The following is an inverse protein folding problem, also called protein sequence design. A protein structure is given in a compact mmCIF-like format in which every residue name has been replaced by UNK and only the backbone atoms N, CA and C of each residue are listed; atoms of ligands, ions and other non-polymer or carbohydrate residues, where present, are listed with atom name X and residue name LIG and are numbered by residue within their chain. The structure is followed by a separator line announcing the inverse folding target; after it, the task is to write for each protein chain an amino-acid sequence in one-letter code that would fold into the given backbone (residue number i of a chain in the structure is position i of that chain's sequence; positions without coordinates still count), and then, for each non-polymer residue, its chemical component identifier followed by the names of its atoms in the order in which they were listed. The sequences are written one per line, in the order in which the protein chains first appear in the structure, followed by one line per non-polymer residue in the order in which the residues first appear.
data_IF_103848931086
#
_entry.id   IF_103848931086
#
_cell.length_a   1.000
_cell.length_b   1.000
_cell.length_c   1.000
_cell.angle_alpha   90.00
_cell.angle_beta   90.00
_cell.angle_gamma   90.00
#
_symmetry.space_group_name_H-M   'P 1'
#
loop_
_entity.id
_entity.type
_entity.pdbx_description
1 polymer ?
#
# COMPACT_ATOMS: atom_id res chain seq x y z
N UNK A 1 -17.22 0.48 -7.74
CA UNK A 1 -17.62 -0.59 -7.57
C UNK A 1 -19.34 -0.11 -6.94
N UNK A 2 -20.13 -1.46 -6.99
CA UNK A 2 -21.31 -1.50 -6.07
C UNK A 2 -21.45 -2.71 -5.01
N UNK A 3 -21.86 -2.77 -4.10
CA UNK A 3 -22.08 -4.25 -3.40
C UNK A 3 -23.07 -4.12 -3.18
N UNK A 4 -24.17 -5.27 -3.30
CA UNK A 4 -25.35 -5.05 -2.48
C UNK A 4 -25.32 -6.28 -0.86
N UNK A 5 -25.90 -5.69 -0.22
CA UNK A 5 -25.44 -6.37 1.05
C UNK A 5 -26.84 -7.31 1.30
N UNK A 6 -26.57 -8.21 2.17
CA UNK A 6 -28.05 -9.13 1.70
C UNK A 6 -28.68 -8.80 2.94
N UNK A 7 -28.61 -7.61 3.80
CA UNK A 7 -29.33 -7.59 5.47
C UNK A 7 -28.98 -5.79 5.09
N UNK A 8 -28.98 -4.85 4.51
CA UNK A 8 -28.43 -3.75 4.41
C UNK A 8 -28.50 -3.35 3.15
N UNK A 9 -28.25 -1.25 3.16
CA UNK A 9 -28.44 -0.36 1.09
C UNK A 9 -26.82 -1.28 1.24
N UNK A 10 -27.24 -1.15 -0.03
CA UNK A 10 -25.93 -1.30 -1.39
C UNK A 10 -24.96 -0.27 -0.85
N UNK A 11 -23.82 -0.73 -0.98
CA UNK A 11 -22.62 -0.01 -0.44
C UNK A 11 -21.89 0.16 -1.99
N UNK A 12 -21.52 1.58 -2.32
CA UNK A 12 -21.03 2.01 -3.10
C UNK A 12 -19.29 2.76 -2.54
N UNK A 13 -18.45 2.65 -4.01
CA UNK A 13 -16.91 3.25 -3.58
C UNK A 13 -16.17 1.85 -3.10
N UNK A 14 -14.77 2.18 -3.51
CA UNK A 14 -13.92 0.85 -3.55
C UNK A 14 -13.47 1.01 -1.83
N UNK A 15 -13.34 1.71 -1.57
CA UNK A 15 -12.83 2.43 0.28
C UNK A 15 -13.37 1.63 1.03
N UNK A 16 -15.05 2.36 0.37
CA UNK A 16 -16.25 1.94 1.56
C UNK A 16 -16.37 0.79 1.58
N UNK A 17 -16.28 -0.25 0.68
CA UNK A 17 -16.78 -1.51 0.29
C UNK A 17 -15.88 -2.81 1.19
N UNK A 18 -14.24 -2.55 0.49
CA UNK A 18 -13.47 -2.88 1.47
C UNK A 18 -13.47 -2.54 2.54
N UNK A 19 -13.94 -1.30 3.37
CA UNK A 19 -13.68 -1.26 4.34
C UNK A 19 -14.85 -1.99 5.33
N UNK A 20 -15.95 -2.46 5.03
CA UNK A 20 -16.87 -3.26 5.15
C UNK A 20 -16.61 -4.65 5.11
N UNK A 21 -15.71 -5.06 4.23
CA UNK A 21 -15.45 -6.34 3.98
C UNK A 21 -14.40 -6.78 4.69
N UNK A 22 -13.71 -5.98 6.00
CA UNK A 22 -12.85 -6.01 6.96
C UNK A 22 -13.77 -5.65 8.14
N UNK A 23 -14.37 -4.81 8.31
CA UNK A 23 -15.44 -5.39 9.32
C UNK A 23 -16.10 -6.62 9.05
N UNK A 24 -16.75 -7.25 8.24
CA UNK A 24 -17.62 -8.27 8.29
C UNK A 24 -16.70 -9.74 8.71
N UNK A 25 -15.29 -9.49 8.15
CA UNK A 25 -13.99 -10.84 8.12
C UNK A 25 -13.30 -10.41 9.93
N UNK A 26 -14.35 -9.32 10.85
CA UNK A 26 -14.36 -9.34 12.16
C UNK A 26 -12.53 -8.87 12.17
N UNK A 27 -11.57 -7.91 11.46
CA UNK A 27 -10.46 -7.60 11.54
C UNK A 27 -10.53 -6.67 11.70
N UNK A 28 -11.14 -5.83 12.67
CA UNK A 28 -11.50 -4.31 12.37
C UNK A 28 -9.96 -3.33 12.79
N UNK A 29 -9.11 -3.97 13.30
CA UNK A 29 -7.53 -3.44 13.63
C UNK A 29 -7.09 -3.22 12.31
N UNK A 30 -7.56 -3.20 10.64
CA UNK A 30 -6.82 -2.96 9.93
C UNK A 30 -7.30 -1.64 9.06
N UNK A 31 -8.48 -0.97 10.44
CA UNK A 31 -8.89 0.18 9.97
C UNK A 31 -8.07 1.24 11.17
N UNK A 32 -7.10 0.93 11.58
CA UNK A 32 -6.17 1.36 13.01
C UNK A 32 -7.33 1.36 14.30
N UNK A 33 -6.15 1.33 15.22
CA UNK A 33 -6.65 0.94 16.73
C UNK A 33 -6.75 2.33 17.57
N UNK A 34 -5.83 3.45 17.27
CA UNK A 34 -5.87 4.49 18.04
C UNK A 34 -7.25 5.51 16.81
N UNK A 35 -7.65 7.03 16.71
CA UNK A 35 -7.89 8.06 16.67
C UNK A 35 -7.07 8.23 15.48
N UNK A 36 -5.86 8.50 15.84
CA UNK A 36 -4.97 9.07 14.84
C UNK A 36 -4.44 8.02 13.78
N UNK A 37 -4.33 6.87 14.21
CA UNK A 37 -4.30 5.57 13.24
C UNK A 37 -5.26 5.40 12.56
N UNK A 38 -6.27 5.72 12.96
CA UNK A 38 -7.70 5.75 11.79
C UNK A 38 -7.48 7.08 10.71
N UNK A 39 -6.91 8.04 11.38
CA UNK A 39 -7.02 9.31 10.38
C UNK A 39 -5.86 8.70 9.31
N UNK A 40 -4.91 8.29 9.81
CA UNK A 40 -3.42 7.74 8.82
C UNK A 40 -4.47 7.14 7.81
N UNK A 41 -4.57 5.67 8.06
CA UNK A 41 -5.31 5.08 7.29
C UNK A 41 -6.05 5.61 6.58
N UNK A 42 -7.34 6.07 6.94
CA UNK A 42 -8.14 6.92 5.70
C UNK A 42 -7.61 7.70 5.01
N UNK A 43 -6.21 8.51 5.59
CA UNK A 43 -5.64 9.43 4.29
C UNK A 43 -4.74 8.87 3.02
N UNK A 44 -4.43 7.62 3.25
CA UNK A 44 -3.92 6.89 2.70
C UNK A 44 -4.63 5.77 1.87
N UNK A 45 -5.86 5.46 2.36
CA UNK A 45 -6.94 5.32 1.47
C UNK A 45 -7.20 6.27 0.51
N UNK A 46 -8.12 7.69 0.81
CA UNK A 46 -7.80 8.79 -0.07
C UNK A 46 -6.63 8.77 -1.19
N UNK A 47 -5.60 8.36 -0.75
CA UNK A 47 -4.40 8.97 -1.70
C UNK A 47 -4.18 7.61 -2.62
N UNK A 48 -4.99 6.45 -2.09
CA UNK A 48 -4.62 5.22 -3.19
C UNK A 48 -5.96 5.89 -4.18
N UNK A 49 -7.15 6.24 -4.17
CA UNK A 49 -8.12 6.44 -5.23
C UNK A 49 -7.51 7.67 -6.13
N UNK A 50 -7.20 8.43 -5.31
CA UNK A 50 -7.47 10.19 -6.04
C UNK A 50 -5.67 10.46 -6.75
N UNK A 51 -4.77 9.57 -6.17
CA UNK A 51 -3.37 9.57 -6.68
C UNK A 51 -3.01 8.89 -7.32
N UNK A 52 -3.01 7.05 -6.96
CA UNK A 52 -2.48 6.32 -7.20
C UNK A 52 -3.55 5.98 -8.81
N UNK A 53 -4.67 5.37 -8.34
CA UNK A 53 -5.77 5.60 -9.73
C UNK A 53 -5.84 6.48 -10.61
N UNK A 54 -6.00 7.58 -10.17
CA UNK A 54 -5.92 8.46 -11.01
C UNK A 54 -4.40 9.25 -11.93
N UNK A 55 -3.30 8.19 -11.69
CA UNK A 55 -2.00 8.73 -12.27
C UNK A 55 -2.28 7.90 -13.59
N UNK A 56 -2.00 9.12 -14.64
CA UNK A 56 -2.09 8.98 -15.86
C UNK A 56 -0.52 9.25 -16.91
N UNK A 57 0.57 9.46 -16.08
CA UNK A 57 1.64 10.08 -16.90
C UNK A 57 2.64 9.33 -15.85
N UNK A 58 3.91 8.82 -16.90
CA UNK A 58 5.35 8.69 -15.88
C UNK A 58 6.02 9.66 -15.21
N UNK A 59 5.48 10.70 -15.03
CA UNK A 59 6.29 11.68 -14.03
C UNK A 59 5.17 11.77 -12.79
N UNK A 60 3.84 11.28 -13.34
CA UNK A 60 2.96 11.72 -12.31
C UNK A 60 3.35 10.05 -10.91
N UNK A 61 3.86 9.24 -11.83
CA UNK A 61 4.55 7.50 -10.75
C UNK A 61 5.52 7.98 -10.34
N UNK A 62 6.75 8.70 -10.77
CA UNK A 62 7.83 8.93 -10.35
C UNK A 62 7.65 10.16 -9.35
N UNK A 63 6.72 11.13 -8.99
CA UNK A 63 6.22 11.92 -7.81
C UNK A 63 5.77 11.15 -6.68
N UNK A 64 4.75 10.05 -7.23
CA UNK A 64 4.30 9.30 -6.43
C UNK A 64 5.41 8.59 -5.71
N UNK A 65 5.93 7.65 -6.58
CA UNK A 65 7.55 6.91 -5.99
C UNK A 65 8.79 7.38 -5.19
N UNK A 66 8.16 8.81 -5.44
CA UNK A 66 9.63 10.08 -4.38
C UNK A 66 9.19 10.45 -3.60
N UNK A 67 7.91 10.30 -3.47
CA UNK A 67 7.02 11.24 -2.02
C UNK A 67 6.76 9.43 -0.66
N UNK A 68 6.74 8.77 -1.82
CA UNK A 68 6.51 7.61 -0.67
C UNK A 68 7.60 7.44 0.36
N UNK A 69 8.73 7.03 -1.11
CA UNK A 69 10.01 6.70 -1.07
C UNK A 69 10.46 7.66 0.21
N UNK A 70 10.71 9.11 0.57
CA UNK A 70 10.41 9.84 1.71
C UNK A 70 9.26 9.23 3.26
N UNK A 71 8.64 9.22 2.56
CA UNK A 71 7.57 8.94 3.56
C UNK A 71 7.54 7.42 4.45
N UNK A 72 8.04 6.67 3.70
CA UNK A 72 8.76 5.38 4.15
C UNK A 72 9.99 5.32 4.82
N UNK A 73 10.54 6.17 4.85
CA UNK A 73 12.17 6.17 5.32
C UNK A 73 12.01 5.46 6.52
N UNK A 74 11.22 6.55 7.83
CA UNK A 74 11.36 5.74 9.40
C UNK A 74 10.78 4.71 9.53
N UNK A 75 9.18 3.82 8.29
CA UNK A 75 8.32 3.66 8.32
C UNK A 75 8.29 1.79 8.07
N UNK A 76 7.82 1.25 9.04
CA UNK A 76 7.70 -0.37 8.26
C UNK A 76 6.50 -0.23 7.31
N UNK A 77 5.05 0.42 8.10
CA UNK A 77 4.11 0.00 7.06
C UNK A 77 3.46 1.86 6.65
N UNK A 78 2.41 1.85 6.12
CA UNK A 78 1.54 3.21 6.25
C UNK A 78 1.56 3.70 7.39
N UNK A 79 0.40 2.77 8.33
CA UNK A 79 -0.10 3.91 9.55
C UNK A 79 1.56 3.37 10.40
N UNK A 80 2.66 3.42 10.42
CA UNK A 80 3.50 3.33 11.20
C UNK A 80 4.51 2.38 11.01
N UNK A 81 3.92 1.55 12.80
CA UNK A 81 4.20 0.59 12.93
C UNK A 81 3.20 -0.81 12.57
N UNK A 82 2.10 -0.45 12.82
CA UNK A 82 1.00 -1.52 12.17
C UNK A 82 0.52 -1.98 10.67
N UNK A 83 0.32 -2.81 10.44
CA UNK A 83 -0.20 -3.38 9.08
C UNK A 83 -1.72 -2.89 9.48
N UNK A 84 -2.01 -2.20 8.08
CA UNK A 84 -3.34 -1.98 8.02
C UNK A 84 -4.22 -2.14 6.66
N UNK A 85 -5.32 -1.92 6.28
CA UNK A 85 -6.29 -1.78 5.30
C UNK A 85 -5.64 -1.22 3.40
N UNK A 86 -4.47 0.30 4.65
CA UNK A 86 -4.03 0.67 3.57
C UNK A 86 -2.52 0.36 2.69
N UNK A 87 -2.27 -0.34 3.54
CA UNK A 87 -0.74 -1.47 3.28
C UNK A 87 -1.48 -1.96 2.65
N UNK A 88 -3.14 -2.54 2.40
CA UNK A 88 -3.37 -3.95 1.76
C UNK A 88 -3.40 -3.55 -0.10
N UNK A 89 -4.24 -1.98 0.28
CA UNK A 89 -4.76 -1.45 -0.71
C UNK A 89 -3.69 -0.76 -1.76
N UNK A 90 -2.75 -0.02 -1.27
CA UNK A 90 -1.65 0.27 -1.32
C UNK A 90 -0.92 -0.32 -2.79
N UNK A 91 -0.79 -1.98 -1.87
CA UNK A 91 0.19 -2.71 -2.37
C UNK A 91 -0.42 -3.20 -3.80
N UNK A 92 -1.53 -3.21 -3.59
CA UNK A 92 -2.45 -3.44 -5.31
C UNK A 92 -2.14 -2.54 -6.03
N UNK A 93 -2.65 -1.37 -5.48
CA UNK A 93 -2.59 0.11 -6.63
C UNK A 93 -0.86 0.23 -7.52
N UNK A 94 0.25 0.09 -6.57
CA UNK A 94 0.89 -0.11 -6.84
C UNK A 94 1.76 -1.45 -7.28
N UNK A 95 1.29 -2.46 -7.46
CA UNK A 95 1.67 -3.38 -8.14
C UNK A 95 2.35 -3.57 -9.57
N UNK A 96 1.40 -3.02 -10.71
CA UNK A 96 1.81 -2.91 -11.71
C UNK A 96 2.66 -1.86 -12.20
N UNK A 97 3.18 -0.97 -11.35
CA UNK A 97 4.34 0.18 -11.03
C UNK A 97 5.61 -0.29 -10.92
N UNK A 98 5.62 -1.62 -9.51
CA UNK A 98 6.59 -1.42 -9.12
C UNK A 98 6.94 -3.12 -9.87
N UNK A 99 6.01 -3.60 -10.59
CA UNK A 99 6.27 -4.69 -11.66
C UNK A 99 7.12 -4.10 -12.94
N UNK A 100 6.55 -3.21 -12.92
CA UNK A 100 7.53 -2.86 -14.37
C UNK A 100 8.62 -2.05 -14.16
N UNK A 101 9.22 -1.48 -13.20
CA UNK A 101 10.58 -0.50 -12.68
C UNK A 101 11.69 -1.67 -12.92
N UNK A 102 12.77 -1.18 -13.40
CA UNK A 102 13.71 -1.66 -13.36
C UNK A 102 14.45 -1.84 -11.87
N UNK A 103 15.57 -2.72 -12.25
CA UNK A 103 16.60 -2.80 -10.79
C UNK A 103 17.09 -1.94 -10.35
N UNK A 104 18.05 -0.63 -11.43
CA UNK A 104 17.98 0.26 -10.80
C UNK A 104 17.04 1.34 -10.50
N UNK A 105 16.13 1.58 -10.64
CA UNK A 105 14.35 2.34 -10.16
C UNK A 105 14.39 1.47 -9.13
N UNK A 106 14.66 0.20 -8.69
CA UNK A 106 13.93 0.25 -7.11
C UNK A 106 15.11 0.28 -6.28
N UNK A 107 16.35 0.24 -6.47
CA UNK A 107 17.41 0.87 -5.71
C UNK A 107 17.36 1.92 -6.14
N UNK A 108 16.60 3.07 -6.53
CA UNK A 108 16.67 4.43 -6.46
C UNK A 108 15.08 4.38 -5.12
N UNK A 109 14.41 3.85 -5.46
CA UNK A 109 13.15 3.74 -4.31
C UNK A 109 13.39 2.93 -3.35
N UNK A 110 14.33 2.85 -2.92
CA UNK A 110 14.73 1.78 -1.60
C UNK A 110 13.60 1.48 -0.68
N UNK A 111 13.11 2.49 0.25
CA UNK A 111 11.95 2.37 1.14
C UNK A 111 10.54 1.62 0.12
N UNK A 112 10.57 2.13 -0.80
CA UNK A 112 9.13 1.72 -1.68
C UNK A 112 9.76 0.36 -1.94
N UNK A 113 10.67 0.22 -2.40
CA UNK A 113 10.79 -1.64 -2.70
C UNK A 113 11.08 -2.03 -1.10
N UNK A 114 11.69 -2.14 -0.17
CA UNK A 114 11.43 -2.55 0.87
C UNK A 114 10.10 -2.72 1.56
N UNK A 115 9.28 -1.63 1.53
CA UNK A 115 7.78 -1.69 1.95
C UNK A 115 7.22 -2.65 1.37
N UNK A 116 7.13 -2.88 -0.14
CA UNK A 116 6.21 -3.58 -1.45
C UNK A 116 7.26 -5.14 -1.18
N UNK A 117 8.26 -5.30 -1.10
CA UNK A 117 9.28 -6.44 -0.51
C UNK A 117 8.23 -7.23 0.56
N UNK A 118 8.21 -6.18 2.09
CA UNK A 118 7.31 -6.76 3.26
C UNK A 118 6.28 -7.34 3.05
N UNK A 119 5.11 -6.37 2.45
CA UNK A 119 3.77 -6.85 1.70
C UNK A 119 3.47 -7.84 1.05
N UNK A 120 4.43 -7.71 -0.14
CA UNK A 120 3.97 -8.81 -0.68
C UNK A 120 4.39 -10.38 -0.04
N UNK A 121 4.86 -10.18 1.09
CA UNK A 121 5.60 -11.64 2.15
C UNK A 121 4.49 -11.74 3.14
N UNK A 122 3.25 -11.00 3.08
CA UNK A 122 2.95 -10.82 4.42
C UNK A 122 1.44 -12.21 4.10
N UNK A 123 1.10 -12.77 4.63
CA UNK A 123 0.70 -13.51 4.80
C UNK A 123 -0.99 -13.52 4.19
N UNK A 124 -1.23 -14.35 2.96
CA UNK A 124 -2.79 -14.04 2.45
C UNK A 124 -2.85 -12.69 1.43
N UNK A 125 -1.72 -11.55 1.39
CA UNK A 125 -1.58 -10.59 0.64
C UNK A 125 -1.76 -10.38 -0.32
N UNK A 126 -0.47 -11.26 -1.05
CA UNK A 126 -0.09 -11.64 -2.67
C UNK A 126 -1.33 -12.06 -3.50
N UNK A 127 -1.33 -12.80 -2.81
CA UNK A 127 -2.78 -14.12 -3.56
C UNK A 127 -1.93 -14.69 -5.34
N UNK A 128 -2.49 -14.00 -6.06
CA UNK A 128 -2.22 -14.98 -7.67
C UNK A 128 -1.18 -13.20 -8.24
N UNK A 129 -1.26 -12.43 -7.56
CA UNK A 129 -0.06 -11.64 -7.85
C UNK A 129 1.63 -12.08 -8.21
N UNK A 130 1.88 -11.70 -9.01
CA UNK A 130 3.16 -11.88 -9.76
C UNK A 130 3.81 -12.10 -8.25
N UNK A 131 5.27 -12.46 -8.44
CA UNK A 131 6.37 -11.96 -7.33
C UNK A 131 7.30 -11.00 -7.95
N UNK A 132 7.31 -9.47 -7.29
CA UNK A 132 8.55 -8.93 -8.21
C UNK A 132 9.71 -9.22 -7.09
N UNK A 133 10.67 -9.12 -8.00
CA UNK A 133 11.98 -9.17 -7.27
C UNK A 133 12.37 -8.34 -7.21
N UNK A 134 12.99 -8.40 -5.94
CA UNK A 134 14.14 -7.38 -5.32
C UNK A 134 15.82 -7.85 -4.97
N UNK A 135 16.59 -7.09 -4.94
CA UNK A 135 18.17 -7.57 -5.02
C UNK A 135 19.02 -6.97 -3.88
N UNK A 136 18.65 -7.99 -2.78
CA UNK A 136 19.56 -7.45 -1.54
C UNK A 136 20.74 -6.75 -1.96
N UNK A 137 21.13 -5.89 -2.63
CA UNK A 137 22.42 -5.27 -2.87
C UNK A 137 23.40 -4.23 -1.53
N UNK A 138 23.52 -5.23 -0.13
CA UNK A 138 24.57 -4.50 0.97
C UNK A 138 25.75 -4.53 0.18
N UNK A 139 25.93 -3.67 0.01
CA UNK A 139 27.64 -3.37 -1.45
C UNK A 139 28.54 -2.76 0.42
N UNK A 140 28.05 -1.70 0.78
CA UNK A 140 28.54 -1.20 2.37
C UNK A 140 27.89 -0.77 3.45
N UNK A 141 27.72 -1.43 4.38
CA UNK A 141 26.89 -1.00 5.77
C UNK A 141 27.71 0.31 5.54
N UNK A 142 27.10 1.81 5.43
CA UNK A 142 27.11 3.53 6.33
C UNK A 142 28.02 3.00 7.75
N UNK A 143 29.22 2.37 7.84
CA UNK A 143 29.61 3.03 9.60
C UNK A 143 29.46 4.48 9.65
N UNK A 144 28.78 5.61 10.01
CA UNK A 144 28.84 6.40 10.70
C UNK A 144 28.04 6.50 11.48
#
# INVERSE_FOLDING_TARGET
PVLQTNNGPSLIGFITIAAHLVKQAKKEQLLGSTAEEKAVVQQWLEYRVTRVDGCSSKEDTRIILKDLNTYLEDKVYLAGNSFTLADILMYYGLHPVMADLTVQEKEKYLNVSRWFNHIQHYPGVRQHLSNVIFIKNRLYTNAH
#
